data_IF_111190742227
#
_entry.id   IF_111190742227
#
_cell.length_a   1.000
_cell.length_b   1.000
_cell.length_c   1.000
_cell.angle_alpha   90.00
_cell.angle_beta   90.00
_cell.angle_gamma   90.00
#
_symmetry.space_group_name_H-M   'P 1'
#
loop_
_entity.id
_entity.type
_entity.pdbx_description
1 polymer ?
#
# COMPACT_ATOMS: atom_id res chain seq x y z
N UNK A 1 -18.94 2.14 4.36
CA UNK A 1 -18.42 2.63 5.76
C UNK A 1 -17.46 3.61 5.99
N UNK A 2 -16.46 4.01 6.91
CA UNK A 2 -16.11 5.59 7.07
C UNK A 2 -15.35 5.89 5.83
N UNK A 3 -14.23 4.71 5.46
CA UNK A 3 -13.01 5.01 5.01
C UNK A 3 -13.62 4.63 3.15
N UNK A 4 -14.82 4.19 2.73
CA UNK A 4 -15.65 4.11 1.41
C UNK A 4 -16.12 5.56 1.63
N UNK A 5 -16.71 5.95 1.90
CA UNK A 5 -17.47 7.07 1.97
C UNK A 5 -16.42 8.62 2.05
N UNK A 6 -14.89 8.60 2.69
CA UNK A 6 -13.43 9.12 2.50
C UNK A 6 -13.17 9.07 0.91
N UNK A 7 -12.86 7.95 0.41
CA UNK A 7 -13.18 7.77 -1.29
C UNK A 7 -14.65 8.59 -2.25
N UNK A 8 -15.50 8.53 -1.45
CA UNK A 8 -16.79 9.26 -2.10
C UNK A 8 -16.17 11.28 -2.08
N UNK A 9 -15.83 11.58 -0.94
CA UNK A 9 -15.48 13.10 -0.65
C UNK A 9 -14.22 13.46 -1.52
N UNK A 10 -14.50 14.50 -2.71
CA UNK A 10 -13.80 15.12 -3.51
C UNK A 10 -12.33 15.36 -3.01
N UNK A 11 -12.46 16.65 -1.92
CA UNK A 11 -11.72 16.93 -0.78
C UNK A 11 -10.57 16.22 -0.21
N UNK A 12 -11.09 14.81 0.45
CA UNK A 12 -10.48 13.89 0.78
C UNK A 12 -9.62 12.76 0.01
N UNK A 13 -9.70 12.87 -1.74
CA UNK A 13 -8.93 12.19 -2.16
C UNK A 13 -7.76 12.24 -2.04
N UNK A 14 -6.89 11.26 -2.22
CA UNK A 14 -5.38 11.40 -2.23
C UNK A 14 -4.82 12.26 -3.88
N UNK A 15 -4.10 13.08 -3.97
CA UNK A 15 -4.11 14.36 -5.31
C UNK A 15 -3.05 13.36 -6.29
N UNK A 16 -2.90 13.69 -7.49
CA UNK A 16 -2.02 13.63 -8.56
C UNK A 16 -1.12 14.59 -8.43
N UNK A 17 -0.80 15.69 -7.76
CA UNK A 17 0.01 16.62 -7.61
C UNK A 17 0.76 16.03 -6.36
N UNK A 18 0.68 14.58 -5.57
CA UNK A 18 1.39 14.49 -4.47
C UNK A 18 2.18 12.70 -4.72
N UNK A 19 1.58 12.08 -5.92
CA UNK A 19 2.93 11.48 -6.57
C UNK A 19 4.14 11.47 -7.00
N UNK A 20 5.27 10.81 -6.49
CA UNK A 20 6.61 11.02 -6.80
C UNK A 20 6.68 11.03 -8.41
N UNK A 21 7.45 12.10 -9.48
CA UNK A 21 7.52 11.60 -10.23
C UNK A 21 8.47 10.37 -11.03
N UNK A 22 8.16 10.10 -11.49
CA UNK A 22 9.07 8.62 -12.12
C UNK A 22 9.72 9.03 -13.56
N UNK A 23 11.00 8.37 -13.79
CA UNK A 23 11.80 8.49 -15.19
C UNK A 23 10.65 8.00 -16.28
N UNK A 24 10.81 8.29 -17.56
CA UNK A 24 9.46 8.11 -18.24
C UNK A 24 10.04 6.31 -19.23
N UNK A 25 10.73 5.95 -18.61
CA UNK A 25 11.30 4.47 -18.98
C UNK A 25 10.85 3.54 -17.84
N UNK A 26 10.39 4.06 -16.29
CA UNK A 26 10.00 3.51 -15.44
C UNK A 26 9.02 3.69 -15.10
N UNK A 27 8.25 4.97 -15.58
CA UNK A 27 6.72 4.94 -15.65
C UNK A 27 6.10 4.13 -17.18
N UNK A 28 6.77 4.10 -17.85
CA UNK A 28 5.73 2.98 -19.16
C UNK A 28 5.90 1.78 -18.85
N UNK A 29 7.10 1.05 -17.82
CA UNK A 29 6.77 0.04 -17.53
C UNK A 29 5.98 0.14 -16.46
N UNK A 30 5.74 0.78 -15.45
CA UNK A 30 5.12 0.71 -14.35
C UNK A 30 3.56 0.32 -14.77
N UNK A 31 3.06 0.90 -15.97
CA UNK A 31 2.08 1.00 -16.49
C UNK A 31 1.58 0.00 -17.64
N UNK A 32 2.52 -0.84 -17.44
CA UNK A 32 2.42 -1.75 -18.75
C UNK A 32 1.88 -3.29 -17.51
N UNK A 33 0.56 -3.04 -17.63
CA UNK A 33 -0.25 -4.23 -16.93
C UNK A 33 -0.51 -5.58 -17.92
N UNK A 34 0.07 -5.66 -19.16
CA UNK A 34 -0.16 -6.51 -20.22
C UNK A 34 0.61 -7.74 -19.56
N UNK A 35 0.09 -8.96 -19.21
CA UNK A 35 0.67 -10.22 -18.79
C UNK A 35 1.62 -10.87 -20.22
N UNK A 36 2.82 -11.06 -19.65
CA UNK A 36 3.86 -11.28 -20.70
C UNK A 36 4.29 -10.60 -21.51
N UNK A 37 3.50 -9.71 -21.35
CA UNK A 37 4.15 -8.98 -22.48
C UNK A 37 5.90 -8.68 -22.16
N UNK A 38 6.31 -7.65 -22.88
CA UNK A 38 8.12 -7.19 -22.40
C UNK A 38 7.86 -6.07 -21.83
N UNK A 39 8.65 -5.88 -21.12
CA UNK A 39 8.63 -4.96 -19.85
C UNK A 39 7.92 -4.49 -19.19
N UNK A 40 6.56 -5.62 -18.70
CA UNK A 40 5.53 -5.51 -17.57
C UNK A 40 5.70 -5.30 -16.52
N UNK A 41 4.81 -5.08 -16.13
CA UNK A 41 5.02 -4.92 -13.95
C UNK A 41 5.21 -5.79 -13.35
N UNK A 42 5.06 -7.00 -13.14
CA UNK A 42 4.82 -8.07 -12.73
C UNK A 42 5.88 -7.66 -11.63
N UNK A 43 7.33 -7.64 -11.86
CA UNK A 43 8.30 -7.32 -10.78
C UNK A 43 7.92 -6.17 -10.00
N UNK A 44 7.75 -4.86 -10.41
CA UNK A 44 7.44 -3.96 -10.30
C UNK A 44 5.92 -4.46 -8.94
N UNK A 45 5.10 -4.56 -9.55
CA UNK A 45 4.04 -5.16 -8.64
C UNK A 45 4.38 -6.04 -7.78
N UNK A 46 5.03 -6.70 -7.32
CA UNK A 46 5.36 -7.76 -6.69
C UNK A 46 6.56 -7.36 -5.55
N UNK A 47 7.19 -6.11 -5.90
CA UNK A 47 8.14 -5.16 -4.97
C UNK A 47 7.37 -4.24 -4.02
N UNK A 48 6.49 -3.64 -5.08
CA UNK A 48 5.53 -2.74 -4.33
C UNK A 48 4.56 -3.43 -3.38
N UNK A 49 3.99 -4.39 -3.82
CA UNK A 49 3.11 -5.21 -2.84
C UNK A 49 3.83 -5.60 -1.37
N UNK A 50 5.37 -5.97 -1.38
CA UNK A 50 5.96 -6.10 -0.24
C UNK A 50 6.43 -4.52 0.56
N UNK A 51 6.46 -3.81 -0.27
CA UNK A 51 7.00 -2.39 0.36
C UNK A 51 5.78 -1.67 1.05
N UNK A 52 4.65 -1.48 0.26
CA UNK A 52 3.32 -1.32 1.06
C UNK A 52 2.93 -2.07 1.85
N UNK A 53 2.70 -3.24 1.91
CA UNK A 53 2.67 -4.11 3.07
C UNK A 53 3.46 -3.93 4.58
N UNK A 54 4.29 -3.89 3.71
CA UNK A 54 5.81 -3.37 5.19
C UNK A 54 5.60 -2.59 5.99
N UNK A 55 5.46 -1.02 4.65
CA UNK A 55 4.94 0.33 5.27
C UNK A 55 3.50 0.30 6.31
N UNK A 56 2.62 -0.18 5.31
CA UNK A 56 1.12 -0.34 6.29
C UNK A 56 1.68 -0.73 7.73
N UNK A 57 2.24 -2.07 7.76
CA UNK A 57 2.73 -2.61 9.23
C UNK A 57 3.17 -1.73 10.06
N UNK A 58 4.55 -1.04 9.84
CA UNK A 58 4.93 -0.36 10.76
C UNK A 58 4.20 0.80 10.88
N UNK A 59 3.06 1.08 10.08
CA UNK A 59 1.98 2.62 10.34
C UNK A 59 1.21 2.01 11.33
N UNK A 60 0.39 1.30 11.56
CA UNK A 60 -0.59 0.38 12.09
C UNK A 60 0.29 -0.19 13.38
N UNK A 61 1.04 -0.42 13.63
CA UNK A 61 2.27 -0.33 14.68
C UNK A 61 2.25 0.97 15.82
N UNK A 62 2.64 1.94 15.24
CA UNK A 62 2.04 3.03 15.81
C UNK A 62 1.14 3.56 16.44
N UNK A 63 -0.10 2.76 15.56
CA UNK A 63 -1.69 3.80 16.42
C UNK A 63 -2.25 2.01 17.24
N UNK A 64 -1.15 1.25 17.24
CA UNK A 64 -2.22 -0.13 17.68
C UNK A 64 -2.26 0.10 19.49
N UNK A 65 -3.46 -0.53 20.06
CA UNK A 65 -4.56 -0.46 21.12
C UNK A 65 -3.94 -1.63 21.52
N UNK A 66 -4.30 -2.93 20.65
CA UNK A 66 -4.20 -4.10 20.84
C UNK A 66 -3.64 -5.13 19.24
N UNK A 67 -3.49 -6.51 19.81
CA UNK A 67 -3.24 -7.22 18.46
C UNK A 67 -4.90 -7.33 17.42
N UNK A 68 -5.67 -7.50 18.23
CA UNK A 68 -6.79 -7.95 17.51
C UNK A 68 -6.98 -6.44 16.43
N UNK A 69 -6.79 -4.90 17.10
CA UNK A 69 -6.77 -3.09 16.59
C UNK A 69 -6.02 -4.06 15.65
N UNK A 70 -4.61 -3.76 15.63
CA UNK A 70 -3.80 -4.41 14.71
C UNK A 70 -3.95 -5.08 13.57
N UNK A 71 -4.54 -6.03 13.75
CA UNK A 71 -5.00 -6.87 12.46
C UNK A 71 -6.34 -6.37 11.86
N UNK A 72 -7.14 -5.82 12.30
CA UNK A 72 -8.02 -5.23 11.62
C UNK A 72 -7.79 -4.15 11.07
N UNK A 73 -7.21 -3.43 11.42
CA UNK A 73 -6.13 -2.31 10.76
C UNK A 73 -5.72 -2.46 9.64
N UNK A 74 -4.68 -3.37 9.91
CA UNK A 74 -4.25 -3.69 8.69
C UNK A 74 -4.38 -4.67 7.51
N UNK A 75 -5.53 -5.38 7.62
CA UNK A 75 -6.11 -6.03 6.96
C UNK A 75 -7.32 -5.28 6.20
N UNK A 76 -7.12 -3.89 6.83
CA UNK A 76 -8.63 -3.16 5.90
C UNK A 76 -7.62 -2.39 5.32
N UNK A 77 -6.51 -1.42 5.34
CA UNK A 77 -5.81 -0.60 4.87
C UNK A 77 -4.76 -1.15 3.76
N UNK A 78 -4.74 -2.57 3.99
CA UNK A 78 -3.57 -3.16 2.97
C UNK A 78 -4.25 -4.26 1.87
N UNK A 79 -5.62 -3.79 2.28
CA UNK A 79 -6.50 -5.04 0.80
C UNK A 79 -6.11 -4.31 -0.46
N UNK A 80 -6.85 -5.21 -1.53
CA UNK A 80 -6.41 -5.03 -2.94
C UNK A 80 -8.35 -4.03 -2.98
N UNK A 81 -8.92 -3.95 -2.21
CA UNK A 81 -10.43 -2.73 -2.34
C UNK A 81 -9.78 -1.65 -2.02
N UNK A 82 -8.90 -1.66 -1.05
CA UNK A 82 -8.62 -0.09 -0.56
C UNK A 82 -7.25 0.35 -1.93
N UNK A 83 -6.22 -0.87 -2.08
CA UNK A 83 -5.10 -0.18 -3.05
C UNK A 83 -5.80 0.28 -4.39
N UNK A 84 -6.98 -0.42 -4.90
CA UNK A 84 -7.50 -0.37 -6.35
C UNK A 84 -8.56 0.89 -6.47
N UNK A 85 -8.96 1.53 -5.35
CA UNK A 85 -10.00 2.87 -5.09
C UNK A 85 -8.98 3.58 -4.75
N UNK A 86 -7.21 3.71 -4.58
CA UNK A 86 -6.72 4.29 -4.43
C UNK A 86 -5.92 4.76 -5.66
N UNK A 87 -5.93 3.87 -6.36
CA UNK A 87 -5.34 3.30 -7.69
C UNK A 87 -6.21 4.39 -8.55
N UNK A 88 -7.59 4.11 -8.46
CA UNK A 88 -8.86 4.79 -9.29
C UNK A 88 -8.47 6.64 -9.42
N UNK A 89 -8.55 6.86 -7.59
CA UNK A 89 -8.21 8.02 -7.10
C UNK A 89 -6.81 9.13 -8.22
N UNK A 90 -5.92 8.61 -8.22
CA UNK A 90 -4.32 8.66 -8.85
C UNK A 90 -4.71 8.88 -10.09
N UNK A 91 -5.91 8.16 -10.84
CA UNK A 91 -5.78 8.05 -11.83
C UNK A 91 -4.81 7.39 -12.75
N UNK A 92 -4.25 6.33 -11.58
CA UNK A 92 -3.17 5.16 -12.63
C UNK A 92 -3.08 4.29 -13.74
N UNK A 93 -4.78 4.44 -14.11
CA UNK A 93 -5.39 3.58 -15.09
C UNK A 93 -5.60 4.52 -16.28
N UNK A 94 -5.39 5.87 -16.43
CA UNK A 94 -5.98 6.61 -17.54
C UNK A 94 -4.50 6.23 -18.61
N UNK A 95 -3.65 6.40 -18.06
CA UNK A 95 -2.17 6.15 -19.22
C UNK A 95 -1.93 4.47 -19.11
N UNK A 96 -2.71 3.73 -18.51
CA UNK A 96 -1.65 2.26 -18.64
C UNK A 96 -1.97 1.59 -19.75
N UNK A 97 -1.30 0.85 -20.03
CA UNK A 97 -1.85 -0.65 -20.64
C UNK A 97 -2.47 -1.86 -20.43
N UNK A 98 -3.29 -1.91 -20.61
CA UNK A 98 -4.51 -3.08 -20.08
C UNK A 98 -4.71 -3.79 -21.07
N UNK A 99 -5.11 -5.42 -20.61
CA UNK A 99 -5.92 -6.18 -21.37
C UNK A 99 -7.22 -5.68 -21.65
N UNK A 100 -7.97 -5.87 -22.66
CA UNK A 100 -9.03 -5.32 -23.00
C UNK A 100 -10.18 -5.89 -22.09
N UNK A 101 -10.06 -7.15 -21.38
CA UNK A 101 -11.07 -7.50 -20.55
C UNK A 101 -11.09 -6.37 -19.05
N UNK A 102 -9.79 -6.18 -18.74
CA UNK A 102 -9.46 -5.21 -17.55
C UNK A 102 -9.52 -3.67 -17.86
N UNK A 103 -9.86 -3.22 -18.92
CA UNK A 103 -10.14 -1.77 -19.43
C UNK A 103 -11.71 -2.02 -19.55
N UNK A 104 -12.13 -3.06 -19.68
CA UNK A 104 -13.38 -2.95 -19.94
C UNK A 104 -14.48 -3.12 -18.22
N UNK A 105 -13.67 -3.54 -17.55
CA UNK A 105 -14.46 -4.00 -15.95
C UNK A 105 -13.61 -2.77 -15.14
N UNK A 106 -12.66 -2.05 -15.79
CA UNK A 106 -12.35 -0.76 -14.71
C UNK A 106 -13.67 0.65 -15.78
N UNK A 107 -13.67 0.58 -17.12
CA UNK A 107 -14.65 1.27 -17.66
C UNK A 107 -16.03 1.28 -17.00
N UNK A 108 -16.59 0.01 -16.56
CA UNK A 108 -17.30 -0.10 -16.03
C UNK A 108 -17.87 -0.14 -14.25
N UNK A 109 -16.79 -0.07 -14.00
CA UNK A 109 -16.32 0.08 -12.32
C UNK A 109 -17.02 1.93 -12.07
N UNK A 110 -17.81 2.45 -11.16
CA UNK A 110 -18.04 3.23 -10.57
C UNK A 110 -17.89 3.42 -9.07
N UNK A 111 -16.52 4.36 -8.74
CA UNK A 111 -16.53 4.26 -6.97
C UNK A 111 -17.28 4.59 -6.47
N UNK A 112 -18.14 5.35 -7.03
CA UNK A 112 -18.89 6.18 -6.09
C UNK A 112 -20.81 5.46 -5.50
N UNK A 113 -20.83 4.67 -7.05
CA UNK A 113 -22.07 4.20 -6.94
C UNK A 113 -21.73 2.58 -6.77
N UNK A 114 -20.79 1.90 -6.92
CA UNK A 114 -20.32 0.45 -6.81
C UNK A 114 -20.27 0.16 -5.32
N UNK A 115 -20.91 -0.36 -5.04
CA UNK A 115 -20.46 -1.45 -3.55
C UNK A 115 -19.48 -2.36 -3.54
N UNK A 116 -18.93 -2.65 -4.84
CA UNK A 116 -18.28 -3.77 -5.13
C UNK A 116 -16.80 -3.20 -5.14
N UNK A 117 -16.06 -3.99 -5.20
CA UNK A 117 -14.40 -4.03 -5.00
C UNK A 117 -14.10 -3.85 -6.50
N UNK A 118 -13.11 -2.74 -6.54
CA UNK A 118 -12.42 -2.12 -7.69
C UNK A 118 -11.87 -3.64 -8.56
N UNK A 119 -11.87 -3.53 -9.88
CA UNK A 119 -10.88 -4.39 -10.32
C UNK A 119 -9.77 -4.66 -9.96
N UNK A 120 -9.54 -5.89 -9.78
CA UNK A 120 -8.16 -6.12 -9.43
C UNK A 120 -6.77 -5.37 -9.83
N UNK A 121 -7.01 -5.22 -11.14
CA UNK A 121 -5.88 -4.32 -11.81
C UNK A 121 -5.25 -3.07 -11.43
N UNK A 122 -6.69 -2.13 -11.09
CA UNK A 122 -6.37 -1.04 -10.20
C UNK A 122 -5.51 -1.32 -8.98
N UNK A 123 -5.71 -2.32 -8.25
CA UNK A 123 -4.39 -2.49 -6.70
C UNK A 123 -2.89 -3.10 -7.36
N UNK A 124 -3.20 -3.72 -8.68
CA UNK A 124 -1.49 -4.36 -9.15
C UNK A 124 -1.13 -2.92 -9.72
N UNK A 125 -1.97 -2.20 -10.31
CA UNK A 125 -1.10 -0.72 -11.13
C UNK A 125 -0.40 0.04 -9.99
N UNK A 126 -1.23 0.03 -8.78
CA UNK A 126 -0.77 0.96 -7.49
C UNK A 126 0.53 0.17 -7.05
N UNK A 127 0.17 -0.92 -6.67
CA UNK A 127 2.19 -1.94 -6.26
C UNK A 127 2.71 -1.38 -6.86
N UNK A 128 2.17 -1.96 -8.75
CA UNK A 128 3.37 -1.13 -9.68
C UNK A 128 4.10 -0.15 -9.37
N UNK A 129 3.12 0.87 -9.20
CA UNK A 129 3.76 2.16 -9.46
C UNK A 129 4.48 2.53 -7.99
N UNK A 130 4.16 2.08 -6.38
CA UNK A 130 5.10 1.96 -5.48
C UNK A 130 6.16 1.25 -5.46
N UNK A 131 6.08 0.03 -6.62
CA UNK A 131 7.51 -0.66 -6.91
C UNK A 131 8.55 0.55 -7.58
N UNK A 132 7.91 0.94 -8.32
CA UNK A 132 8.73 1.98 -9.27
C UNK A 132 9.25 3.15 -8.43
N UNK A 133 8.44 3.91 -8.03
CA UNK A 133 8.89 4.61 -6.38
C UNK A 133 9.75 3.82 -5.75
N UNK A 134 9.66 3.01 -5.10
CA UNK A 134 11.05 2.52 -4.65
C UNK A 134 12.35 2.48 -5.16
N UNK A 135 12.12 1.47 -6.60
CA UNK A 135 13.71 1.17 -7.45
C UNK A 135 14.47 2.61 -7.61
N UNK A 136 13.24 3.86 -8.01
CA UNK A 136 13.83 5.15 -8.41
C UNK A 136 14.70 6.11 -7.31
N UNK A 137 13.62 5.97 -6.29
CA UNK A 137 13.79 6.93 -5.32
C UNK A 137 13.84 6.98 -3.17
N UNK A 138 14.12 4.81 -3.74
CA UNK A 138 14.04 4.58 -1.97
C UNK A 138 13.10 4.64 -1.74
N UNK A 139 13.57 4.13 -0.28
CA UNK A 139 12.46 3.57 1.02
C UNK A 139 11.73 5.12 1.46
N UNK A 140 13.16 5.80 1.66
CA UNK A 140 12.56 6.91 2.81
C UNK A 140 11.44 7.96 1.27
N UNK A 141 11.75 7.69 0.18
CA UNK A 141 10.51 8.86 -0.79
C UNK A 141 9.18 8.18 -0.80
N UNK A 142 9.05 6.87 -0.28
CA UNK A 142 7.85 5.99 -0.71
C UNK A 142 7.35 6.19 0.86
N UNK A 143 8.08 5.82 1.64
CA UNK A 143 7.57 5.71 2.55
C UNK A 143 6.67 7.07 3.06
N UNK A 144 7.36 8.20 2.83
CA UNK A 144 7.05 10.05 2.95
C UNK A 144 5.58 9.94 2.33
N UNK A 145 5.83 9.33 1.07
CA UNK A 145 4.68 9.19 -0.26
C UNK A 145 3.41 8.55 0.33
N UNK A 146 3.56 7.06 0.39
CA UNK A 146 2.61 6.31 1.09
C UNK A 146 1.70 6.96 3.02
N UNK A 147 2.98 7.25 3.59
CA UNK A 147 1.90 7.95 4.97
C UNK A 147 0.89 9.11 4.86
N UNK A 148 1.14 9.84 3.27
CA UNK A 148 0.32 10.88 3.27
C UNK A 148 -0.90 10.12 2.70
N UNK A 149 -1.01 8.95 2.32
CA UNK A 149 -2.49 8.19 1.80
C UNK A 149 -2.89 7.47 2.45
N UNK A 150 -1.83 6.93 3.74
CA UNK A 150 -2.73 5.88 4.69
C UNK A 150 -2.83 6.58 6.07
N UNK A 151 -1.84 7.57 6.53
CA UNK A 151 -2.59 7.93 7.62
C UNK A 151 -3.72 9.17 8.07
N UNK A 152 -4.78 9.56 6.79
CA UNK A 152 -6.17 9.65 6.77
C UNK A 152 -7.00 7.91 7.15
N UNK A 153 -6.89 7.12 6.47
CA UNK A 153 -7.19 5.95 6.30
C UNK A 153 -7.21 5.79 7.47
N UNK A 154 -6.73 5.45 7.87
CA UNK A 154 -5.63 4.70 9.17
C UNK A 154 -6.55 5.19 10.53
N UNK A 155 -6.90 7.18 10.77
CA UNK A 155 -7.81 7.24 11.68
C UNK A 155 -8.90 7.07 11.06
N UNK A 156 -9.55 6.77 10.40
CA UNK A 156 -11.21 6.09 9.36
C UNK A 156 -11.17 4.67 9.95
N UNK A 157 -10.40 4.26 9.57
CA UNK A 157 -10.40 2.66 10.27
C UNK A 157 -10.14 2.36 11.82
N UNK A 158 -9.26 3.04 12.16
CA UNK A 158 -9.35 3.81 13.56
C UNK A 158 -10.75 3.30 14.40
N UNK A 159 -11.82 4.87 13.85
CA UNK A 159 -12.81 5.33 14.18
C UNK A 159 -14.21 3.92 14.00
N UNK A 160 -13.65 3.73 12.94
CA UNK A 160 -14.91 2.52 12.84
C UNK A 160 -14.61 1.27 13.11
N UNK A 161 -13.45 0.94 13.82
CA UNK A 161 -12.81 -0.15 14.89
C UNK A 161 -13.65 0.16 16.32
N UNK A 162 -13.37 1.43 16.55
CA UNK A 162 -14.25 1.82 18.02
C UNK A 162 -15.80 1.99 17.57
N UNK A 163 -16.24 2.21 16.46
CA UNK A 163 -17.77 2.12 16.51
C UNK A 163 -18.24 0.50 16.83
N UNK A 164 -17.63 -0.48 16.00
CA UNK A 164 -17.71 -1.82 16.07
C UNK A 164 -17.83 -2.74 17.42
N UNK A 165 -16.43 -1.98 18.27
CA UNK A 165 -16.46 -2.50 19.55
C UNK A 165 -16.85 -1.96 20.70
N UNK A 166 -17.56 -3.36 21.70
CA UNK A 166 -18.08 -3.03 22.48
C UNK A 166 -16.71 -2.25 23.54
N UNK A 167 -17.45 -1.04 24.39
CA UNK A 167 -16.93 -0.78 25.11
C UNK A 167 -16.03 -1.60 26.13
N UNK A 168 -16.68 -2.29 26.76
CA UNK A 168 -15.96 -3.47 27.67
C UNK A 168 -14.58 -4.30 26.83
N UNK A 169 -14.52 -4.62 25.43
CA UNK A 169 -13.50 -5.06 24.81
C UNK A 169 -12.31 -3.94 24.56
N UNK A 170 -13.02 -3.09 24.31
CA UNK A 170 -11.93 -1.55 24.33
C UNK A 170 -11.29 -1.45 25.89
N UNK A 171 -11.80 -1.27 26.95
CA UNK A 171 -11.10 -1.03 27.86
C UNK A 171 -10.43 -2.39 28.50
N UNK A 172 -10.69 -3.60 27.88
CA UNK A 172 -10.36 -4.90 28.19
C UNK A 172 -8.48 -5.17 27.22
N UNK A 173 -8.46 -4.83 26.30
CA UNK A 173 -7.59 -4.39 25.23
C UNK A 173 -6.63 -3.21 25.57
N UNK A 174 -7.05 -1.95 26.25
CA UNK A 174 -6.15 -0.79 26.23
C UNK A 174 -5.89 -1.31 27.67
N UNK A 175 -6.11 -1.52 28.65
CA UNK A 175 -5.43 -2.04 29.55
C UNK A 175 -4.49 -2.99 29.48
N UNK A 176 -4.44 -4.15 29.24
CA UNK A 176 -3.87 -5.20 28.28
C UNK A 176 -2.04 -4.83 27.92
N UNK A 177 -2.71 -3.48 26.76
CA UNK A 177 -1.52 -3.21 26.43
C UNK A 177 -0.89 -1.98 27.16
N UNK A 178 -1.44 -1.57 28.40
CA UNK A 178 -1.04 -0.41 28.90
C UNK A 178 0.13 -0.82 29.47
N UNK A 179 0.08 -2.38 30.22
CA UNK A 179 1.29 -3.21 31.13
C UNK A 179 2.44 -4.34 29.92
N UNK A 180 2.17 -3.60 29.16
CA UNK A 180 3.12 -4.15 27.42
C UNK A 180 3.94 -2.94 26.75
N UNK A 181 4.00 -2.01 28.02
CA UNK A 181 4.83 -0.43 27.85
C UNK A 181 6.53 -0.98 28.32
N UNK A 182 6.86 -2.32 27.63
CA UNK A 182 8.38 -2.20 27.23
C UNK A 182 8.64 -1.11 25.93
N UNK A 183 9.29 -0.31 26.07
CA UNK A 183 9.37 0.66 25.20
C UNK A 183 9.54 0.41 23.93
N UNK A 184 9.24 1.44 23.45
CA UNK A 184 9.45 0.95 21.77
C UNK A 184 10.85 0.52 21.65
N UNK A 185 11.60 -0.27 20.94
CA UNK A 185 13.06 -0.23 20.98
C UNK A 185 13.16 0.41 19.64
N UNK A 186 13.18 1.68 19.75
CA UNK A 186 13.93 2.22 18.26
C UNK A 186 15.28 1.81 17.98
N UNK A 187 15.74 0.95 18.61
CA UNK A 187 17.17 0.14 18.55
C UNK A 187 16.62 -0.79 17.28
N UNK A 188 15.95 -1.66 17.77
CA UNK A 188 15.66 -2.59 16.69
C UNK A 188 15.04 -2.52 15.32
N UNK A 189 14.38 -1.27 15.55
CA UNK A 189 13.75 -0.94 14.04
C UNK A 189 15.10 -0.47 13.31
N UNK A 190 15.95 0.61 14.18
CA UNK A 190 17.31 1.41 13.47
C UNK A 190 18.14 0.28 12.91
N UNK A 191 17.90 -0.90 14.09
CA UNK A 191 19.00 -1.96 13.46
C UNK A 191 18.66 -2.99 11.97
N UNK A 192 17.36 -3.12 11.98
CA UNK A 192 16.86 -3.42 10.74
C UNK A 192 16.86 -2.58 9.66
N UNK A 193 16.69 -1.62 9.92
CA UNK A 193 16.99 -0.60 8.37
C UNK A 193 18.65 -0.66 8.08
N UNK A 194 19.81 -0.07 9.57
CA UNK A 194 20.48 -0.42 9.14
C UNK A 194 21.22 -1.70 8.68
N UNK A 195 20.63 -2.90 8.92
CA UNK A 195 21.02 -4.14 8.32
C UNK A 195 20.57 -4.20 6.79
N UNK A 196 19.62 -3.71 6.58
CA UNK A 196 18.68 -3.60 5.31
C UNK A 196 19.35 -3.18 4.50
N UNK A 197 20.02 -1.53 4.60
CA UNK A 197 21.28 -0.62 4.22
C UNK A 197 22.74 -1.07 3.62
N UNK A 198 22.88 -1.94 4.86
CA UNK A 198 24.30 -2.49 4.89
C UNK A 198 24.19 -3.59 3.66
N UNK A 199 23.61 -4.40 3.92
CA UNK A 199 23.45 -5.55 3.05
C UNK A 199 22.66 -5.24 1.19
N UNK A 200 22.07 -3.91 1.41
CA UNK A 200 21.78 -3.69 0.27
C UNK A 200 22.50 -3.91 -1.08
N UNK A 201 24.14 -4.07 -1.00
CA UNK A 201 24.82 -4.23 -2.25
C UNK A 201 24.37 -6.33 -2.74
N UNK A 202 24.28 -6.88 -1.31
CA UNK A 202 24.44 -8.23 -1.32
C UNK A 202 23.00 -8.82 -1.56
N UNK A 203 21.69 -7.91 -0.81
CA UNK A 203 20.15 -8.18 -1.63
C UNK A 203 20.11 -7.84 -3.01
N UNK A 204 20.64 -6.83 -3.72
CA UNK A 204 20.81 -6.40 -4.89
C UNK A 204 21.69 -7.71 -5.85
N UNK A 205 22.94 -7.90 -5.30
CA UNK A 205 23.50 -9.20 -6.23
C UNK A 205 23.00 -10.46 -6.23
N UNK A 206 22.42 -11.26 -4.91
CA UNK A 206 21.56 -12.53 -4.70
C UNK A 206 19.92 -12.44 -5.74
N UNK A 207 19.62 -11.21 -5.67
CA UNK A 207 18.17 -10.89 -6.32
C UNK A 207 18.62 -11.05 -7.75
N UNK A 208 19.82 -10.49 -8.24
CA UNK A 208 19.63 -10.73 -10.01
C UNK A 208 20.62 -12.16 -9.73
N UNK A 209 21.34 -12.71 -9.14
CA UNK A 209 21.44 -14.05 -9.12
C UNK A 209 20.22 -15.08 -9.38
N UNK A 210 18.89 -14.77 -8.68
CA UNK A 210 17.83 -15.63 -8.29
C UNK A 210 16.92 -15.17 -9.63
N UNK A 211 17.23 -14.22 -10.25
CA UNK A 211 16.32 -13.67 -11.97
C UNK A 211 17.16 -14.09 -12.46
N UNK A 212 18.37 -15.08 -12.79
CA UNK A 212 19.06 -15.49 -13.60
C UNK A 212 18.99 -16.97 -13.67
N UNK A 213 18.31 -17.57 -12.42
CA UNK A 213 18.36 -18.90 -12.22
C UNK A 213 16.80 -19.04 -12.75
N UNK A 214 15.81 -18.30 -12.59
CA UNK A 214 14.46 -18.91 -13.22
C UNK A 214 14.21 -18.87 -14.89
N UNK A 215 13.35 -20.34 -14.93
CA UNK A 215 13.94 -20.82 -16.43
C UNK A 215 13.15 -20.02 -17.61
#
# INVERSE_FOLDING_TARGET
TALRDHFKRHKDRPSQKDIPRLNEVLLKRARNSVPRSEDNNDLLEFIGDRCVNLICAIMVEDVKLSTTHHQTISRRISSNDTFGRISYCLRLHEHAELLSSDRSSVDDWDPNLSKEAPPKVLADLFEAYAGAVYEQHGWQKLFRWLERIFKPMMKLATADYWQSSSWDQIYSETNACRWRNIQPDTRAENRLFRHIDANRKFLKDKGREAVFMLP
#
